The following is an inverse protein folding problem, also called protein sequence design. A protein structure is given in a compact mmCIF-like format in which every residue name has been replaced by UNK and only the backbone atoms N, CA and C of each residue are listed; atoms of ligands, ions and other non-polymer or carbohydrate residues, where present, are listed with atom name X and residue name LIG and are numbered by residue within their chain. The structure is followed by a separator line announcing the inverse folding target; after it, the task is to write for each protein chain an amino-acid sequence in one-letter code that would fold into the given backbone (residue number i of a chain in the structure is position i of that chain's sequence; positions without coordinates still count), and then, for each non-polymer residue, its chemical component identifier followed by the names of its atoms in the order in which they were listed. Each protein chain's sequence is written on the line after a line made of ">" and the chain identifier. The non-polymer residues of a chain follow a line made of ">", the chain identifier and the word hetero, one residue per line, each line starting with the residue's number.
data_IF_249540876668
#
_entry.id   IF_249540876668
#
_cell.length_a   1.000
_cell.length_b   1.000
_cell.length_c   1.000
_cell.angle_alpha   90.00
_cell.angle_beta   90.00
_cell.angle_gamma   90.00
#
_symmetry.space_group_name_H-M   'P 1'
#
loop_
_entity.id
_entity.type
_entity.pdbx_description
1 polymer ?
#
# COMPACT_ATOMS: atom_id res chain seq x y z
N UNK A 1 9.49 -11.97 -28.00
CA UNK A 1 9.94 -13.14 -29.16
C UNK A 1 8.79 -13.41 -29.61
N UNK A 2 8.66 -13.09 -31.29
CA UNK A 2 6.97 -13.59 -31.36
C UNK A 2 7.21 -14.79 -32.57
N UNK A 3 5.67 -15.33 -32.19
CA UNK A 3 5.35 -16.50 -33.35
C UNK A 3 4.68 -15.91 -34.07
N UNK A 4 4.81 -15.92 -35.46
CA UNK A 4 3.86 -15.81 -36.46
C UNK A 4 3.96 -17.32 -37.61
N UNK A 5 3.17 -17.89 -37.74
CA UNK A 5 2.44 -19.02 -38.66
C UNK A 5 3.83 -19.95 -38.40
N UNK A 6 4.22 -20.58 -37.41
CA UNK A 6 5.54 -21.13 -37.01
C UNK A 6 7.25 -20.11 -36.85
N UNK A 7 7.03 -18.98 -37.34
CA UNK A 7 8.17 -18.31 -37.72
C UNK A 7 8.51 -17.40 -36.17
N UNK A 8 9.43 -17.79 -35.88
CA UNK A 8 10.18 -16.82 -35.05
C UNK A 8 10.81 -15.95 -34.98
N UNK A 9 10.37 -14.01 -34.46
CA UNK A 9 10.66 -12.71 -35.00
C UNK A 9 10.99 -12.50 -33.38
N UNK A 10 12.34 -11.64 -33.59
CA UNK A 10 12.78 -11.08 -32.47
C UNK A 10 12.65 -10.06 -32.68
N UNK A 11 11.39 -9.09 -31.41
CA UNK A 11 11.08 -7.97 -31.72
C UNK A 11 12.01 -7.16 -30.52
N UNK A 12 13.03 -6.56 -31.24
CA UNK A 12 13.50 -5.57 -30.75
C UNK A 12 12.95 -4.38 -30.20
N UNK A 13 11.61 -4.29 -30.63
CA UNK A 13 10.85 -2.99 -30.23
C UNK A 13 9.87 -3.04 -28.46
N UNK A 14 10.12 -4.55 -27.98
CA UNK A 14 9.91 -4.58 -27.11
C UNK A 14 11.28 -5.25 -25.94
N UNK A 15 12.41 -4.18 -26.50
CA UNK A 15 13.52 -4.20 -25.38
C UNK A 15 12.57 -3.46 -23.88
N UNK A 16 12.66 -4.12 -22.54
CA UNK A 16 12.64 -3.48 -21.51
C UNK A 16 13.92 -3.76 -20.71
N UNK A 17 14.41 -2.28 -19.47
CA UNK A 17 15.50 -2.31 -18.67
C UNK A 17 15.02 -2.87 -17.41
N UNK A 18 13.45 -3.17 -17.30
CA UNK A 18 13.05 -3.57 -16.37
C UNK A 18 13.13 -5.20 -15.99
N UNK A 19 13.48 -5.82 -15.14
CA UNK A 19 13.76 -7.20 -15.02
C UNK A 19 12.99 -7.99 -14.33
N UNK A 20 11.72 -7.72 -14.34
CA UNK A 20 10.73 -8.20 -13.57
C UNK A 20 9.14 -8.02 -15.02
N UNK A 21 8.81 -9.45 -14.91
CA UNK A 21 7.51 -9.86 -16.09
C UNK A 21 6.64 -8.78 -15.33
N UNK A 22 6.00 -8.25 -14.47
CA UNK A 22 5.06 -7.51 -14.46
C UNK A 22 4.77 -6.01 -14.77
N UNK A 23 6.17 -5.57 -15.04
CA UNK A 23 6.22 -4.09 -15.99
C UNK A 23 6.32 -4.52 -17.11
N UNK A 24 7.00 -5.44 -17.67
CA UNK A 24 6.98 -5.74 -19.60
C UNK A 24 5.81 -6.39 -20.17
N UNK A 25 4.81 -7.63 -19.27
CA UNK A 25 3.34 -7.48 -19.32
C UNK A 25 2.60 -6.51 -20.16
N UNK A 26 2.31 -5.17 -19.19
CA UNK A 26 1.52 -4.42 -19.47
C UNK A 26 2.41 -3.04 -20.83
N UNK A 27 3.84 -3.17 -20.68
CA UNK A 27 4.40 -2.87 -22.24
C UNK A 27 4.04 -3.87 -23.29
N UNK A 28 4.27 -4.85 -23.44
CA UNK A 28 3.66 -5.57 -24.87
C UNK A 28 2.02 -5.70 -24.67
N UNK A 29 1.33 -5.47 -24.01
CA UNK A 29 0.04 -5.43 -24.24
C UNK A 29 -0.15 -3.84 -24.93
N UNK A 30 0.70 -2.69 -24.41
CA UNK A 30 0.56 -1.50 -24.98
C UNK A 30 0.95 -1.50 -26.54
N UNK A 31 2.05 -2.43 -27.03
CA UNK A 31 2.41 -1.92 -28.46
C UNK A 31 1.65 -3.22 -29.07
N UNK A 32 1.32 -4.26 -28.53
CA UNK A 32 0.50 -5.25 -29.06
C UNK A 32 -1.14 -3.98 -29.41
N UNK A 33 -1.32 -3.29 -28.80
CA UNK A 33 -2.97 -2.52 -28.64
C UNK A 33 -2.61 -1.29 -29.91
N UNK A 34 -1.54 -0.92 -30.27
CA UNK A 34 -0.75 0.02 -30.91
C UNK A 34 -0.65 -0.58 -32.40
N UNK A 35 -0.59 -1.86 -32.61
CA UNK A 35 -0.41 -2.35 -33.63
C UNK A 35 -2.19 -2.71 -34.34
N UNK A 36 -3.09 -1.95 -33.82
CA UNK A 36 -4.57 -2.39 -33.89
C UNK A 36 -4.81 -3.55 -33.77
N UNK A 37 -4.62 -4.82 -32.57
CA UNK A 37 -4.74 -6.40 -32.85
C UNK A 37 -6.01 -6.02 -31.77
N UNK A 38 -7.51 -6.18 -32.33
CA UNK A 38 -8.70 -6.63 -31.65
C UNK A 38 -8.93 -7.19 -30.23
N UNK A 39 -8.04 -8.24 -30.03
CA UNK A 39 -8.26 -9.02 -29.22
C UNK A 39 -6.94 -9.38 -28.21
N UNK A 40 -6.77 -9.36 -27.28
CA UNK A 40 -5.39 -9.67 -26.49
C UNK A 40 -5.63 -10.23 -25.25
N UNK A 41 -5.08 -11.19 -25.39
CA UNK A 41 -4.99 -12.25 -24.34
C UNK A 41 -3.90 -12.70 -23.44
N UNK A 42 -3.86 -12.25 -22.41
CA UNK A 42 -3.20 -12.45 -21.16
C UNK A 42 -2.39 -13.50 -20.37
N UNK A 43 -1.71 -14.25 -20.47
CA UNK A 43 -1.47 -15.53 -19.65
C UNK A 43 -0.83 -14.94 -18.13
N UNK A 44 -2.02 -14.68 -17.10
CA UNK A 44 -0.99 -14.51 -15.87
C UNK A 44 -2.01 -14.61 -14.40
N UNK A 45 -1.59 -15.11 -13.33
CA UNK A 45 -2.67 -15.21 -12.12
C UNK A 45 -2.24 -13.94 -11.07
N UNK A 46 -1.53 -13.46 -11.69
CA UNK A 46 -0.53 -12.10 -11.23
C UNK A 46 -1.98 -10.82 -10.39
N UNK A 47 -1.87 -10.43 -9.59
CA UNK A 47 -2.58 -9.28 -9.15
C UNK A 47 -1.71 -8.06 -9.68
N UNK A 48 -0.94 -7.86 -9.74
CA UNK A 48 0.02 -6.91 -10.06
C UNK A 48 -0.48 -6.78 -11.47
N UNK A 49 -0.36 -7.69 -12.22
CA UNK A 49 -0.41 -7.78 -13.63
C UNK A 49 -1.81 -7.12 -14.05
N UNK A 50 -2.76 -7.38 -13.12
CA UNK A 50 -4.35 -7.27 -13.25
C UNK A 50 -4.11 -5.87 -12.92
N UNK A 51 -3.34 -5.20 -11.83
CA UNK A 51 -3.69 -3.57 -11.18
C UNK A 51 -3.04 -2.64 -12.68
N UNK A 52 -1.79 -2.92 -12.44
CA UNK A 52 -1.14 -2.40 -13.99
C UNK A 52 -1.77 -2.49 -15.36
N UNK A 53 -2.84 -3.67 -15.96
CA UNK A 53 -3.70 -3.23 -16.90
C UNK A 53 -4.81 -3.04 -16.87
N UNK A 54 -5.53 -2.58 -15.80
CA UNK A 54 -6.73 -1.54 -15.49
C UNK A 54 -6.34 -0.09 -15.42
N UNK A 55 -5.64 0.09 -14.79
CA UNK A 55 -4.78 1.66 -14.87
C UNK A 55 -4.14 1.78 -15.72
N UNK A 56 -3.41 1.29 -16.87
CA UNK A 56 -3.05 1.55 -17.98
C UNK A 56 -4.13 2.01 -19.07
N UNK A 57 -4.95 0.76 -19.13
CA UNK A 57 -6.31 0.95 -19.99
C UNK A 57 -6.81 1.81 -20.26
N UNK A 58 -6.92 2.31 -18.63
CA UNK A 58 -7.99 3.83 -18.55
C UNK A 58 -7.35 4.82 -18.77
N UNK A 59 -5.78 5.16 -18.51
CA UNK A 59 -4.81 5.97 -19.01
C UNK A 59 -4.57 6.01 -20.26
N UNK A 60 -4.36 5.20 -20.59
CA UNK A 60 -3.87 5.08 -22.22
C UNK A 60 -4.78 4.82 -23.41
N UNK A 61 -6.21 4.82 -23.08
CA UNK A 61 -7.71 4.36 -23.97
C UNK A 61 -7.09 3.27 -24.71
N UNK A 62 -6.94 2.67 -23.93
CA UNK A 62 -7.07 1.56 -25.41
C UNK A 62 -8.07 1.10 -25.81
N UNK A 63 -8.10 0.69 -27.04
CA UNK A 63 -9.16 0.22 -27.95
C UNK A 63 -9.15 -1.36 -28.17
N UNK A 64 -8.11 -2.30 -27.70
CA UNK A 64 -8.41 -3.96 -27.71
C UNK A 64 -9.36 -4.08 -26.54
N UNK A 65 -9.59 -5.28 -26.98
CA UNK A 65 -10.35 -6.32 -25.81
C UNK A 65 -9.42 -7.08 -25.15
N UNK A 66 -9.27 -6.80 -23.74
CA UNK A 66 -8.12 -7.32 -23.09
C UNK A 66 -8.67 -8.60 -21.79
N UNK A 67 -8.07 -9.65 -22.43
CA UNK A 67 -8.26 -10.59 -21.11
C UNK A 67 -7.03 -11.23 -20.37
N UNK A 68 -7.39 -11.37 -19.19
CA UNK A 68 -6.24 -12.20 -18.13
C UNK A 68 -6.84 -13.45 -18.13
N UNK A 69 -6.46 -14.24 -17.95
CA UNK A 69 -6.15 -15.46 -18.08
C UNK A 69 -5.58 -16.34 -16.87
N UNK A 70 -5.66 -16.92 -15.60
CA UNK A 70 -5.23 -17.31 -14.49
C UNK A 70 -4.62 -18.64 -14.46
N UNK A 71 -4.67 -19.49 -15.63
CA UNK A 71 -4.47 -20.94 -16.67
C UNK A 71 -4.77 -21.92 -15.05
N UNK A 72 -6.19 -21.54 -14.39
CA UNK A 72 -6.42 -22.48 -13.16
C UNK A 72 -7.47 -22.63 -13.92
N UNK A 73 -7.98 -24.08 -13.46
CA UNK A 73 -9.44 -24.15 -13.75
C UNK A 73 -10.47 -23.45 -12.84
N UNK A 74 -9.99 -23.31 -11.41
CA UNK A 74 -10.87 -22.63 -10.68
C UNK A 74 -11.14 -21.11 -10.68
N UNK A 75 -10.31 -20.65 -11.62
CA UNK A 75 -10.17 -19.03 -11.75
C UNK A 75 -10.85 -18.92 -13.14
N UNK A 76 -11.71 -17.58 -13.29
CA UNK A 76 -12.76 -17.27 -14.64
C UNK A 76 -11.79 -16.50 -15.01
N UNK A 77 -12.01 -16.63 -16.34
CA UNK A 77 -10.74 -15.30 -17.11
C UNK A 77 -11.43 -13.98 -17.07
N UNK A 78 -10.48 -13.28 -16.69
CA UNK A 78 -11.07 -11.85 -16.30
C UNK A 78 -11.18 -10.75 -17.54
N UNK A 79 -12.19 -10.35 -18.02
CA UNK A 79 -12.12 -8.93 -18.99
C UNK A 79 -11.82 -7.95 -18.36
N UNK A 80 -10.56 -7.24 -18.95
CA UNK A 80 -10.23 -6.16 -18.11
C UNK A 80 -11.10 -4.80 -18.88
N UNK A 81 -11.49 -4.97 -19.99
CA UNK A 81 -12.30 -3.90 -20.38
C UNK A 81 -13.85 -3.49 -19.06
N UNK A 82 -14.35 -4.89 -18.98
CA UNK A 82 -15.69 -4.61 -18.22
C UNK A 82 -14.92 -4.63 -16.72
N UNK A 83 -14.21 -5.08 -16.43
CA UNK A 83 -13.18 -4.71 -14.72
C UNK A 83 -13.29 -2.78 -14.81
N UNK A 84 -12.83 -2.34 -15.49
CA UNK A 84 -12.63 -0.70 -15.46
C UNK A 84 -13.78 -0.38 -15.84
N UNK A 85 -14.21 -0.68 -16.65
CA UNK A 85 -15.81 0.30 -17.14
C UNK A 85 -16.93 0.24 -15.75
N UNK A 86 -16.85 -0.80 -14.77
CA UNK A 86 -17.73 -1.03 -13.17
C UNK A 86 -16.47 -0.16 -12.61
N UNK A 87 -15.63 -0.09 -12.44
CA UNK A 87 -14.94 0.41 -11.06
C UNK A 87 -13.88 2.08 -11.54
N UNK A 88 -15.10 2.39 -12.99
CA UNK A 88 -14.32 3.57 -13.23
C UNK A 88 -13.35 5.21 -12.52
N UNK A 89 -14.56 5.39 -11.34
CA UNK A 89 -13.90 6.42 -10.33
C UNK A 89 -12.81 5.22 -9.46
N UNK A 90 -12.30 4.27 -9.19
CA UNK A 90 -11.21 3.36 -8.76
C UNK A 90 -10.32 3.36 -8.76
N UNK A 91 -10.39 2.75 -10.14
CA UNK A 91 -9.10 2.74 -11.14
C UNK A 91 -7.78 3.97 -11.54
N UNK A 92 -8.54 5.38 -11.06
CA UNK A 92 -7.68 6.07 -11.45
C UNK A 92 -6.26 6.26 -10.07
N UNK A 93 -6.54 5.50 -8.87
CA UNK A 93 -6.44 5.28 -8.02
C UNK A 93 -5.78 3.86 -7.57
N UNK A 94 -6.11 2.76 -8.20
CA UNK A 94 -5.78 1.41 -8.16
C UNK A 94 -4.26 1.31 -8.01
N UNK A 95 -3.17 1.79 -8.67
CA UNK A 95 -1.73 1.29 -8.97
C UNK A 95 -1.50 1.76 -7.45
N UNK A 96 -1.39 3.14 -6.88
CA UNK A 96 -1.54 3.62 -5.73
C UNK A 96 -2.11 2.92 -4.75
N UNK A 97 -3.43 2.28 -4.50
CA UNK A 97 -4.25 1.83 -3.63
C UNK A 97 -3.11 0.25 -3.30
N UNK A 98 -2.81 -0.18 -4.51
CA UNK A 98 -2.24 -1.11 -4.64
C UNK A 98 -0.64 -1.47 -3.94
N UNK A 99 -0.17 0.01 -4.23
CA UNK A 99 1.60 -0.17 -3.63
C UNK A 99 1.03 0.07 -1.72
N UNK A 100 0.27 1.27 -1.66
CA UNK A 100 0.18 1.59 -0.52
C UNK A 100 -0.16 0.45 0.32
N UNK A 101 -1.31 -0.82 -0.07
CA UNK A 101 -1.57 -1.44 0.89
C UNK A 101 -1.20 -2.69 0.68
N UNK A 102 -0.02 -2.79 0.84
CA UNK A 102 1.54 -3.19 0.25
C UNK A 102 1.27 -4.34 -0.92
N UNK A 103 2.40 -4.88 -1.48
CA UNK A 103 2.85 -5.55 -2.45
C UNK A 103 4.08 -6.25 -2.16
N UNK A 104 4.71 -7.14 -3.47
CA UNK A 104 5.99 -7.41 -3.03
C UNK A 104 6.90 -6.66 -2.59
N UNK A 105 7.35 -5.70 -2.76
CA UNK A 105 7.98 -4.66 -2.14
C UNK A 105 8.07 -3.66 -0.78
N UNK A 106 6.73 -3.41 -0.99
CA UNK A 106 5.95 -2.95 0.56
C UNK A 106 5.29 -3.49 1.14
N UNK A 107 5.47 -3.62 2.78
CA UNK A 107 5.17 -4.42 3.31
C UNK A 107 3.69 -4.10 3.48
N UNK A 108 2.77 -5.06 3.86
CA UNK A 108 1.37 -4.75 4.32
C UNK A 108 1.12 -4.52 5.14
N UNK A 109 -0.23 -3.46 5.48
CA UNK A 109 -0.35 -3.19 6.85
C UNK A 109 -1.57 -3.90 7.50
N UNK A 110 -0.94 -4.17 8.88
CA UNK A 110 -1.64 -5.58 9.30
C UNK A 110 -3.00 -5.81 9.58
N UNK A 111 -3.62 -6.26 9.23
CA UNK A 111 -5.27 -6.35 9.65
C UNK A 111 -5.85 -5.70 8.28
N UNK A 112 -5.24 -4.61 7.74
CA UNK A 112 -5.87 -4.28 6.29
C UNK A 112 -5.51 -4.81 5.08
N UNK A 113 -6.49 -5.64 4.70
CA UNK A 113 -6.56 -6.32 3.16
C UNK A 113 -7.47 -5.75 2.27
N UNK A 114 -7.11 -5.57 1.28
CA UNK A 114 -7.42 -4.83 -0.19
C UNK A 114 -8.91 -4.65 -0.25
N UNK A 115 -9.50 -4.93 0.54
CA UNK A 115 -11.20 -4.39 0.58
C UNK A 115 -11.34 -3.71 1.88
N UNK A 116 -10.83 -3.43 2.70
CA UNK A 116 -10.71 -2.60 3.30
C UNK A 116 -9.97 -1.22 2.61
N UNK A 117 -9.08 -1.46 2.35
CA UNK A 117 -8.19 -0.56 1.19
C UNK A 117 -9.04 0.27 0.14
N UNK A 118 -10.05 -0.46 -0.59
CA UNK A 118 -10.75 -0.25 -1.66
C UNK A 118 -11.96 1.03 -0.61
N UNK A 119 -12.49 0.62 0.39
CA UNK A 119 -12.98 1.23 0.97
C UNK A 119 -12.79 2.06 1.63
N UNK A 120 -11.40 2.68 1.84
CA UNK A 120 -10.55 3.89 2.06
C UNK A 120 -10.56 5.12 0.90
N UNK A 121 -10.18 4.61 0.20
CA UNK A 121 -9.57 5.22 -1.28
C UNK A 121 -10.93 5.75 -1.74
N UNK A 122 -12.14 5.58 -1.61
CA UNK A 122 -13.58 6.08 -1.94
C UNK A 122 -13.73 7.52 -0.44
N UNK A 123 -12.34 7.55 -0.08
CA UNK A 123 -12.93 8.41 0.88
C UNK A 123 -11.37 9.84 1.18
N UNK A 124 -10.42 9.10 0.29
CA UNK A 124 -9.36 9.66 0.23
C UNK A 124 -8.72 9.92 -0.89
N UNK A 125 -8.64 10.63 -1.86
CA UNK A 125 -7.65 10.62 -3.43
C UNK A 125 -6.11 10.18 -3.09
N UNK A 126 -5.83 9.76 -4.15
CA UNK A 126 -4.37 9.04 -4.22
C UNK A 126 -3.46 9.34 -5.56
N UNK A 127 -4.14 10.17 -6.08
CA UNK A 127 -3.06 10.83 -7.44
C UNK A 127 -1.73 11.51 -7.22
N UNK A 128 -1.49 12.37 -6.18
CA UNK A 128 -0.19 12.32 -6.33
C UNK A 128 0.72 11.01 -6.10
N UNK A 129 0.75 9.89 -5.17
CA UNK A 129 1.34 8.77 -5.13
C UNK A 129 1.51 8.15 -6.94
N UNK A 130 2.65 8.19 -6.50
CA UNK A 130 3.19 7.57 -8.22
C UNK A 130 3.20 8.81 -9.20
N UNK A 131 2.73 10.08 -8.73
CA UNK A 131 3.41 10.95 -10.02
C UNK A 131 4.53 11.54 -9.48
N UNK A 132 6.06 11.20 -10.61
CA UNK A 132 7.07 11.87 -10.08
C UNK A 132 7.52 13.19 -9.53
N UNK A 133 6.06 14.38 -10.51
CA UNK A 133 6.59 15.81 -10.00
C UNK A 133 5.38 15.91 -8.71
N UNK A 134 4.69 15.05 -7.91
CA UNK A 134 4.53 15.48 -7.00
C UNK A 134 5.10 15.88 -6.48
N UNK A 135 4.91 17.17 -5.16
CA UNK A 135 5.84 17.44 -3.99
C UNK A 135 5.63 16.44 -2.94
N UNK A 136 6.42 15.90 -2.21
CA UNK A 136 6.71 14.61 -1.44
C UNK A 136 6.04 14.89 0.03
N UNK A 137 5.64 15.98 0.40
CA UNK A 137 4.52 16.07 1.94
C UNK A 137 3.08 16.27 1.16
N UNK A 138 2.78 16.25 -0.14
CA UNK A 138 1.33 15.91 -0.53
C UNK A 138 0.67 14.90 -0.25
N UNK A 139 2.39 13.94 -1.29
CA UNK A 139 2.52 12.19 -1.13
C UNK A 139 1.84 11.66 0.08
N UNK A 140 3.13 12.49 1.28
CA UNK A 140 2.90 11.73 2.47
C UNK A 140 1.52 12.07 3.10
N UNK A 141 1.19 13.11 2.92
CA UNK A 141 -0.22 13.82 3.28
C UNK A 141 -1.25 12.57 3.28
N UNK A 142 -1.53 12.24 1.74
CA UNK A 142 -2.29 11.53 0.72
C UNK A 142 -1.91 10.18 1.82
N UNK A 143 -1.00 9.38 1.79
CA UNK A 143 -0.39 8.60 1.99
C UNK A 143 -1.28 8.41 3.85
N UNK A 144 -0.69 8.85 4.60
CA UNK A 144 -1.10 9.26 6.20
C UNK A 144 -2.96 8.85 6.09
N UNK A 145 -3.80 9.90 5.00
CA UNK A 145 -5.06 10.20 5.28
C UNK A 145 -5.70 8.76 4.87
N UNK A 146 -5.42 8.11 3.47
CA UNK A 146 -5.11 6.70 3.39
C UNK A 146 -5.14 5.92 3.93
N UNK A 147 -3.66 5.38 5.52
CA UNK A 147 -3.81 4.73 6.19
C UNK A 147 -4.72 4.82 6.95
N UNK A 148 -5.03 6.01 7.76
CA UNK A 148 -6.38 6.72 9.02
C UNK A 148 -7.37 6.02 8.38
N UNK A 149 -7.96 6.18 6.84
CA UNK A 149 -8.83 5.36 6.72
C UNK A 149 -9.13 3.94 6.57
N UNK A 150 -8.21 3.31 6.05
CA UNK A 150 -8.09 2.05 6.45
C UNK A 150 -8.34 1.42 7.97
N UNK A 151 -7.76 2.60 9.25
CA UNK A 151 -7.83 1.95 10.49
C UNK A 151 -8.62 2.41 11.28
N UNK A 152 -9.84 2.76 10.35
CA UNK A 152 -11.40 3.92 10.71
C UNK A 152 -11.09 4.65 11.46
N UNK A 153 -9.97 5.49 10.81
CA UNK A 153 -9.23 7.65 11.83
C UNK A 153 -9.56 8.42 10.93
N UNK A 154 -9.25 9.64 11.50
CA UNK A 154 -9.95 10.64 10.57
C UNK A 154 -8.51 11.73 11.02
N UNK A 155 -7.25 11.47 11.76
CA UNK A 155 -6.13 12.51 12.00
C UNK A 155 -5.13 11.85 10.84
N UNK A 156 -4.92 13.33 10.49
CA UNK A 156 -3.61 12.48 9.70
C UNK A 156 -1.59 12.04 10.54
N UNK A 157 -2.12 12.29 11.98
CA UNK A 157 -0.83 12.00 13.18
C UNK A 157 -1.17 10.44 12.93
N UNK A 158 -0.77 9.66 12.57
CA UNK A 158 -0.51 7.85 13.29
C UNK A 158 -0.82 7.84 14.66
N UNK A 159 0.27 8.69 15.40
CA UNK A 159 0.60 8.71 16.46
C UNK A 159 -0.84 9.21 17.31
N UNK A 160 -1.60 9.94 16.57
CA UNK A 160 -2.45 10.08 17.65
C UNK A 160 -3.76 9.21 16.98
N UNK A 161 -3.87 8.47 15.88
CA UNK A 161 -4.51 7.43 16.39
C UNK A 161 -4.37 6.39 16.52
N UNK A 162 -3.15 6.01 17.09
CA UNK A 162 -2.46 4.90 17.70
C UNK A 162 -3.26 4.79 19.16
N UNK A 163 -3.02 6.26 19.51
CA UNK A 163 -3.84 6.50 21.58
C UNK A 163 -5.33 6.25 20.87
N UNK A 164 -5.78 6.65 20.08
CA UNK A 164 -7.32 6.28 19.97
C UNK A 164 -7.56 4.98 20.09
N UNK A 165 -6.98 4.44 18.93
CA UNK A 165 -7.37 3.10 18.69
C UNK A 165 -6.91 2.03 20.37
N UNK A 166 -6.03 2.32 20.93
CA UNK A 166 -5.82 2.20 22.28
C UNK A 166 -6.55 2.58 23.02
N UNK A 167 -7.11 3.68 23.40
CA UNK A 167 -7.66 4.11 24.76
C UNK A 167 -9.44 3.53 24.22
N UNK A 168 -9.83 3.26 22.66
CA UNK A 168 -11.02 2.62 22.85
C UNK A 168 -11.29 1.33 22.73
N UNK A 169 -10.24 0.86 22.55
CA UNK A 169 -10.23 -0.73 23.07
C UNK A 169 -9.68 -0.90 24.13
N UNK A 170 -9.11 -0.50 25.42
CA UNK A 170 -8.78 -0.54 26.68
C UNK A 170 -9.97 0.56 27.67
N UNK A 171 -11.13 1.02 27.32
CA UNK A 171 -12.45 1.65 27.98
C UNK A 171 -12.80 -0.16 28.27
N UNK A 172 -12.67 0.38 29.58
CA UNK A 172 -13.34 -0.92 30.77
C UNK A 172 -15.09 -1.08 30.78
N UNK A 173 -15.65 -0.29 30.05
CA UNK A 173 -17.35 -0.66 29.72
C UNK A 173 -17.01 -1.40 29.30
N UNK A 174 -16.44 -2.63 28.64
CA UNK A 174 -16.62 -3.76 28.82
C UNK A 174 -15.73 -5.05 29.37
N UNK A 175 -16.42 -5.38 30.13
CA UNK A 175 -16.10 -6.39 30.98
C UNK A 175 -14.87 -7.53 30.93
N UNK A 176 -14.87 -7.52 29.24
CA UNK A 176 -13.51 -8.39 29.07
C UNK A 176 -12.12 -7.84 28.06
N UNK A 177 -12.22 -6.16 28.29
CA UNK A 177 -11.33 -5.34 26.87
C UNK A 177 -9.79 -6.01 27.85
N UNK A 178 -9.01 -6.29 26.63
CA UNK A 178 -7.68 -6.93 27.24
C UNK A 178 -7.27 -5.51 25.91
N UNK A 179 -5.93 -5.56 26.50
CA UNK A 179 -5.28 -4.20 25.37
C UNK A 179 -4.73 -4.88 23.80
N UNK A 180 -5.01 -4.22 22.85
CA UNK A 180 -4.84 -4.49 21.63
C UNK A 180 -3.21 -4.93 21.82
N UNK A 181 -2.94 -5.80 20.81
CA UNK A 181 -1.80 -6.29 20.79
C UNK A 181 -1.19 -4.86 19.80
N UNK A 182 0.49 -4.41 20.16
CA UNK A 182 0.62 -2.97 18.99
C UNK A 182 0.51 -3.53 17.13
N UNK A 183 0.68 -4.65 17.18
CA UNK A 183 0.43 -5.17 15.67
C UNK A 183 -0.92 -4.95 15.25
N UNK A 184 -1.98 -4.45 15.84
CA UNK A 184 -3.27 -4.34 15.42
C UNK A 184 -3.63 -2.53 15.40
N UNK A 185 -2.45 -1.65 15.51
CA UNK A 185 -2.55 -0.02 15.52
C UNK A 185 -1.94 0.17 14.26
N UNK A 186 -2.15 1.32 13.82
CA UNK A 186 -1.32 1.83 12.26
C UNK A 186 0.52 1.57 12.99
N UNK A 187 0.96 2.05 11.93
CA UNK A 187 2.62 2.08 12.21
C UNK A 187 2.61 3.32 12.65
N UNK A 188 3.97 3.78 13.14
CA UNK A 188 4.49 4.89 13.93
C UNK A 188 4.46 5.92 12.67
N UNK A 189 4.57 7.11 12.60
CA UNK A 189 4.54 8.52 11.93
C UNK A 189 5.84 7.60 10.81
N UNK A 190 6.90 7.62 11.60
CA UNK A 190 8.03 7.77 11.08
C UNK A 190 8.71 6.41 10.11
N UNK A 191 7.88 5.27 10.62
CA UNK A 191 7.83 4.03 9.82
C UNK A 191 6.70 4.32 8.88
N UNK A 192 5.88 4.70 8.78
CA UNK A 192 4.59 4.96 8.13
C UNK A 192 4.73 5.99 6.84
N UNK A 193 5.94 6.71 7.09
CA UNK A 193 6.63 8.02 5.97
C UNK A 193 7.11 7.20 4.99
N UNK A 194 8.56 6.48 5.98
CA UNK A 194 9.08 5.63 5.02
C UNK A 194 8.36 4.41 3.86
N UNK A 195 7.06 4.10 4.57
CA UNK A 195 6.66 3.09 3.66
C UNK A 195 5.64 3.86 3.29
N UNK A 196 5.31 4.73 3.00
CA UNK A 196 4.48 6.02 2.02
C UNK A 196 5.62 6.42 0.94
N UNK A 197 7.04 6.24 0.80
CA UNK A 197 7.64 6.95 0.50
C UNK A 197 8.22 5.42 -0.67
N UNK A 198 8.60 4.57 -0.16
CA UNK A 198 8.76 3.20 -0.85
C UNK A 198 7.62 3.21 -1.49
N UNK A 199 6.50 3.51 -1.57
CA UNK A 199 5.11 2.82 -1.98
C UNK A 199 4.86 4.05 -3.03
N UNK A 200 4.99 5.43 -3.05
CA UNK A 200 5.12 6.37 -3.93
C UNK A 200 6.60 5.99 -5.14
N UNK A 201 7.56 5.10 -4.88
CA UNK A 201 8.18 4.82 -5.70
C UNK A 201 7.99 3.66 -6.52
N UNK A 202 7.35 2.76 -6.22
CA UNK A 202 6.69 1.71 -6.88
C UNK A 202 5.52 1.92 -7.42
N UNK A 203 4.95 2.53 -7.19
CA UNK A 203 3.91 3.33 -7.72
C UNK A 203 4.40 4.46 -9.35
N UNK A 204 5.66 5.08 -9.03
CA UNK A 204 6.06 5.55 -10.17
C UNK A 204 6.74 4.65 -11.43
N UNK A 205 7.14 3.77 -10.77
CA UNK A 205 7.93 2.76 -11.64
C UNK A 205 6.83 2.07 -12.45
N UNK A 206 5.64 1.69 -11.83
CA UNK A 206 4.71 1.20 -12.42
C UNK A 206 3.42 1.77 -13.56
N UNK A 207 3.45 3.05 -13.04
CA UNK A 207 3.09 4.29 -13.65
C UNK A 207 3.57 4.00 -15.43
N UNK A 208 4.89 4.42 -15.02
CA UNK A 208 6.21 4.59 -16.19
C UNK A 208 6.51 3.23 -16.67
N UNK A 209 6.01 2.16 -16.60
CA UNK A 209 6.56 1.00 -17.27
C UNK A 209 6.54 0.56 -18.41
N UNK A 210 5.37 1.52 -19.19
CA UNK A 210 4.90 1.24 -20.88
C UNK A 210 6.13 2.01 -21.71
N UNK A 211 7.48 2.92 -21.08
CA UNK A 211 8.20 2.83 -21.78
C UNK A 211 9.24 2.27 -21.94
N UNK A 212 9.22 0.85 -21.56
CA UNK A 212 10.32 0.07 -21.26
C UNK A 212 11.93 0.71 -20.57
N UNK A 213 11.54 1.91 -20.08
CA UNK A 213 12.68 2.37 -19.75
C UNK A 213 12.65 2.94 -18.16
N UNK A 214 13.08 2.72 -17.06
CA UNK A 214 12.68 2.87 -15.69
C UNK A 214 13.00 4.20 -15.62
N UNK A 215 12.20 5.14 -14.80
CA UNK A 215 12.64 7.01 -14.22
C UNK A 215 13.92 6.88 -13.76
N UNK A 216 14.91 7.63 -13.95
CA UNK A 216 16.05 7.87 -13.52
C UNK A 216 15.82 8.52 -12.22
N UNK A 217 15.14 7.74 -10.81
CA UNK A 217 15.40 8.12 -9.71
C UNK A 217 16.45 7.01 -8.42
N UNK A 218 16.99 7.83 -7.43
CA UNK A 218 17.80 7.17 -6.72
C UNK A 218 16.67 6.44 -5.28
N UNK A 219 16.75 5.22 -5.78
CA UNK A 219 15.71 4.42 -4.40
C UNK A 219 15.97 5.27 -3.11
N UNK A 220 17.32 5.34 -2.84
CA UNK A 220 17.97 6.41 -1.63
C UNK A 220 16.72 7.23 -1.13
N UNK A 221 16.07 7.78 -1.94
CA UNK A 221 15.46 9.13 -1.84
C UNK A 221 14.33 8.59 -1.19
N UNK A 222 13.90 7.53 -1.46
CA UNK A 222 12.21 6.86 -1.38
C UNK A 222 12.15 5.84 0.31
N UNK A 223 13.37 5.46 1.01
CA UNK A 223 13.16 4.64 1.99
C UNK A 223 14.01 3.56 1.63
N UNK A 224 15.22 3.33 1.03
CA UNK A 224 16.12 2.38 0.33
C UNK A 224 17.21 3.21 0.95
N UNK A 225 18.15 1.69 1.40
CA UNK A 225 19.57 2.32 1.34
C UNK A 225 20.43 0.92 0.39
N UNK A 226 21.51 1.44 -0.31
CA UNK A 226 22.51 0.48 -0.79
C UNK A 226 22.94 -0.22 0.54
N UNK A 227 23.21 -1.80 0.26
CA UNK A 227 23.92 -2.59 1.07
C UNK A 227 25.56 -2.16 0.59
N UNK A 228 26.65 -3.01 1.63
CA UNK A 228 27.94 -2.48 1.20
C UNK A 228 28.27 -3.13 -0.15
N UNK A 229 27.51 -4.07 -0.64
CA UNK A 229 27.72 -4.52 -2.01
C UNK A 229 27.59 -2.75 -3.45
N UNK A 230 27.03 -2.03 -2.95
CA UNK A 230 26.78 -1.24 -3.53
C UNK A 230 25.59 -1.19 -4.42
N UNK A 231 25.39 -2.53 -4.69
CA UNK A 231 24.13 -2.61 -5.59
C UNK A 231 22.48 -3.14 -4.97
N UNK A 232 22.75 -4.20 -4.27
CA UNK A 232 21.39 -4.67 -3.66
C UNK A 232 21.55 -3.44 -2.49
N UNK A 233 19.55 -2.82 -2.13
CA UNK A 233 18.87 -2.41 -1.98
C UNK A 233 18.28 -3.02 -0.63
N UNK A 234 18.23 -2.33 0.66
CA UNK A 234 17.48 -2.55 1.81
C UNK A 234 16.50 -1.92 2.31
N UNK A 235 15.36 -1.78 2.72
CA UNK A 235 14.30 -1.14 3.39
C UNK A 235 15.14 -0.36 4.53
N UNK A 236 15.30 1.36 4.74
CA UNK A 236 15.59 2.07 5.34
C UNK A 236 15.02 1.66 6.58
N UNK A 237 15.80 1.48 7.89
CA UNK A 237 15.01 0.77 9.08
C UNK A 237 15.01 2.24 10.17
N UNK A 238 14.23 2.14 11.03
CA UNK A 238 13.71 2.88 11.94
C UNK A 238 15.52 3.14 12.81
N UNK A 239 15.94 4.34 13.30
CA UNK A 239 17.13 4.50 14.21
C UNK A 239 16.65 3.88 15.39
N UNK A 240 17.80 2.89 15.95
CA UNK A 240 17.84 2.35 17.27
C UNK A 240 17.57 2.91 18.83
N UNK A 241 16.21 2.81 19.25
CA UNK A 241 15.96 3.92 20.30
C UNK A 241 14.58 4.70 19.37
N UNK A 242 14.15 4.60 18.52
CA UNK A 242 12.79 5.56 18.53
C UNK A 242 11.78 4.17 18.93
N UNK A 243 10.88 5.28 20.01
CA UNK A 243 10.15 4.25 20.56
C UNK A 243 9.19 3.57 19.64
N UNK A 244 8.70 2.68 19.60
CA UNK A 244 7.77 1.47 19.13
C UNK A 244 6.16 2.55 19.26
N UNK A 245 6.24 2.72 20.57
CA UNK A 245 5.22 3.41 21.46
C UNK A 245 5.52 5.08 21.91
N UNK A 246 5.21 5.56 21.89
CA UNK A 246 5.06 6.94 22.84
C UNK A 246 4.72 6.59 24.36
N UNK A 247 6.32 7.17 25.24
CA UNK A 247 6.00 6.49 26.93
C UNK A 247 4.83 6.96 27.15
N UNK A 248 3.89 7.48 27.09
CA UNK A 248 3.11 8.27 27.15
C UNK A 248 1.81 7.07 26.93
N UNK A 249 1.85 6.62 26.33
CA UNK A 249 0.66 5.48 25.70
C UNK A 249 1.15 4.26 26.80
N UNK A 250 2.24 3.85 27.10
CA UNK A 250 3.10 2.68 27.80
C UNK A 250 2.61 3.29 29.22
N UNK A 251 2.42 4.52 29.61
CA UNK A 251 1.76 4.95 31.51
C UNK A 251 0.25 5.11 31.61
N UNK A 252 -0.64 4.70 30.15
CA UNK A 252 -1.46 4.19 30.35
C UNK A 252 -1.83 3.00 31.55
N UNK A 253 -2.09 2.93 32.35
CA UNK A 253 -2.49 2.08 33.26
C UNK A 253 -3.60 2.12 33.60
N UNK A 254 -4.16 0.86 33.63
CA UNK A 254 -5.86 1.24 34.01
C UNK A 254 -5.97 -0.13 35.32
N UNK A 255 -6.85 0.34 36.07
CA UNK A 255 -7.30 -1.08 36.94
C UNK A 255 -8.43 -0.97 37.17
N UNK A 256 -9.40 -2.04 37.95
CA UNK A 256 -10.82 -2.73 37.72
C UNK A 256 -11.30 -2.00 38.90
N UNK A 257 -10.99 -0.95 39.41
CA UNK A 257 -11.26 0.03 40.64
C UNK A 257 -12.38 0.72 40.41
N UNK A 258 -13.70 0.19 39.98
CA UNK A 258 -15.07 0.49 39.71
C UNK A 258 -15.20 1.46 40.85
N UNK A 259 -15.11 1.47 42.46
CA UNK A 259 -16.07 1.75 43.19
C UNK A 259 -15.02 2.14 44.07
N UNK A 260 -13.07 2.31 44.43
CA UNK A 260 -12.37 2.71 45.23
C UNK A 260 -11.72 3.85 44.69
N UNK A 261 -11.67 4.51 43.75
CA UNK A 261 -11.16 5.35 42.98
C UNK A 261 -9.61 5.42 43.23
N UNK A 262 -9.30 3.70 43.10
CA UNK A 262 -7.94 3.80 43.32
C UNK A 262 -7.17 4.06 44.63
N UNK A 263 -8.09 4.35 45.61
CA UNK A 263 -7.26 4.08 47.06
C UNK A 263 -6.04 3.05 47.47
N UNK A 264 -6.72 2.07 46.99
CA UNK A 264 -5.97 0.82 47.29
C UNK A 264 -4.34 0.59 46.69
N UNK A 265 -3.24 0.63 47.69
CA UNK A 265 -2.29 0.44 47.56
C UNK A 265 -1.87 -0.71 46.28
N UNK A 266 -2.30 -1.68 46.16
CA UNK A 266 -1.92 -3.17 45.27
C UNK A 266 -2.64 -2.25 43.86
N UNK A 267 -3.61 -1.04 43.56
CA UNK A 267 -4.03 -0.60 42.48
C UNK A 267 -2.84 0.01 41.54
N UNK A 268 -2.50 -0.96 40.38
CA UNK A 268 -1.85 -0.34 39.65
C UNK A 268 -1.61 0.79 38.79
N UNK A 269 -2.73 1.24 38.81
CA UNK A 269 -2.25 3.16 38.76
C UNK A 269 -1.70 3.59 39.46
N UNK A 270 -2.09 3.79 40.94
CA UNK A 270 -1.45 3.81 41.68
C UNK A 270 -0.21 3.67 42.30
N UNK A 271 0.15 2.32 41.81
CA UNK A 271 2.40 1.72 41.53
C UNK A 271 3.16 2.64 40.62
N UNK A 272 1.95 2.96 39.26
CA UNK A 272 2.36 3.22 38.44
C UNK A 272 2.10 5.19 38.02
N UNK A 273 1.89 5.51 39.25
CA UNK A 273 1.78 7.05 39.69
C UNK A 273 1.06 7.83 38.51
N UNK A 274 -0.21 7.49 38.72
CA UNK A 274 -1.24 8.18 37.22
C UNK A 274 -2.15 8.19 38.20
N UNK A 275 -2.44 9.62 38.05
CA UNK A 275 -3.79 10.33 38.33
C UNK A 275 -4.91 9.39 38.25
N UNK A 276 -6.21 8.81 39.12
CA UNK A 276 -7.12 8.32 38.52
C UNK A 276 -8.47 9.29 38.03
N UNK A 277 -8.34 10.44 38.09
CA UNK A 277 -9.25 11.24 37.95
C UNK A 277 -9.43 12.20 35.94
N UNK A 278 -8.18 11.95 35.27
CA UNK A 278 -8.32 11.92 34.09
C UNK A 278 -9.40 11.08 32.99
N UNK A 279 -9.96 10.48 33.09
CA UNK A 279 -10.76 9.75 32.30
C UNK A 279 -12.01 9.94 32.38
#
# INVERSE_FOLDING_TARGET
>A
MQVYKGVRIKRHDLTSFYDEADYMIPQQVHCINDEGKGVIKVLSADTDVFVLLCGHFLERKWSSKIYMDPFTKENKVININNSVKRNENLVPHLIALHALSGCDTVPMLFNVGKTKAINAVKKVSLMHIGDVNSPIDLVIKEGKQFVAKCYGQTNESSSANRRSIWVSKTDGSKKSAKPPTLKYLPPTDEALELNIRRAHFVAIMWKNCLSGFPPNLDPCDYGWEKREDGVSLTPTMLPDGVAVTPEEVLKITRCNCASSKCVNKRCPCKKADVDSGAY
#
